data_IF_294223109312
#
_entry.id   IF_294223109312
#
_cell.length_a   1.000
_cell.length_b   1.000
_cell.length_c   1.000
_cell.angle_alpha   90.00
_cell.angle_beta   90.00
_cell.angle_gamma   90.00
#
_symmetry.space_group_name_H-M   'P 1'
#
loop_
_entity.id
_entity.type
_entity.pdbx_description
1 polymer ?
#
# COMPACT_ATOMS: atom_id res chain seq x y z
N UNK A 1 26.75 3.35 -63.62
CA UNK A 1 26.47 3.74 -62.71
C UNK A 1 25.44 3.96 -61.63
N UNK A 2 25.56 2.93 -60.59
CA UNK A 2 24.17 2.55 -60.02
C UNK A 2 24.38 2.90 -58.44
N UNK A 3 23.75 4.02 -58.18
CA UNK A 3 23.73 5.04 -56.98
C UNK A 3 22.60 4.00 -55.76
N UNK A 4 24.05 3.59 -54.72
CA UNK A 4 23.15 2.67 -53.46
C UNK A 4 22.88 4.16 -52.56
N UNK A 5 21.41 4.24 -52.72
CA UNK A 5 20.87 4.98 -51.29
C UNK A 5 21.22 4.27 -50.04
N UNK A 6 22.13 4.70 -49.29
CA UNK A 6 22.27 4.30 -47.99
C UNK A 6 21.27 5.14 -47.34
N UNK A 7 20.16 4.63 -46.75
CA UNK A 7 19.01 5.01 -45.53
C UNK A 7 19.84 5.19 -44.44
N UNK A 8 20.06 6.59 -44.08
CA UNK A 8 20.74 7.33 -42.49
C UNK A 8 19.59 7.14 -41.91
N UNK A 9 19.36 5.68 -41.48
CA UNK A 9 18.37 5.69 -39.69
C UNK A 9 19.35 6.22 -38.68
N UNK A 10 18.78 7.49 -37.54
CA UNK A 10 19.19 8.43 -37.33
C UNK A 10 19.42 7.63 -35.93
N UNK A 11 20.51 7.67 -35.17
CA UNK A 11 20.92 6.82 -33.80
C UNK A 11 19.83 7.32 -32.93
N UNK A 12 19.04 9.35 -32.97
CA UNK A 12 18.24 9.55 -32.16
C UNK A 12 16.98 9.17 -32.42
N UNK A 13 16.40 8.22 -33.50
CA UNK A 13 15.00 7.46 -33.21
C UNK A 13 15.63 6.45 -32.27
N UNK A 14 16.62 5.87 -31.97
CA UNK A 14 16.80 4.52 -31.55
C UNK A 14 17.08 5.04 -30.32
N UNK A 15 17.64 5.94 -29.28
CA UNK A 15 17.65 6.47 -28.10
C UNK A 15 16.20 6.62 -26.99
N UNK A 16 15.04 6.92 -27.95
CA UNK A 16 13.50 7.12 -27.80
C UNK A 16 13.08 6.16 -27.04
N UNK A 17 13.23 4.65 -27.52
CA UNK A 17 12.77 3.35 -27.66
C UNK A 17 13.31 2.42 -26.02
N UNK A 18 14.41 3.02 -25.83
CA UNK A 18 14.86 2.59 -24.40
C UNK A 18 14.30 2.65 -22.80
N UNK A 19 13.14 2.99 -22.87
CA UNK A 19 12.62 3.47 -21.69
C UNK A 19 11.37 2.50 -21.61
N UNK A 20 11.02 1.56 -22.60
CA UNK A 20 10.20 0.34 -22.70
C UNK A 20 10.79 -0.74 -21.58
N UNK A 21 10.78 -0.71 -20.40
CA UNK A 21 11.06 -1.94 -19.18
C UNK A 21 9.53 -1.87 -19.11
N UNK A 22 9.40 -3.22 -19.81
CA UNK A 22 8.31 -4.09 -19.30
C UNK A 22 8.60 -4.82 -17.97
N UNK A 23 7.87 -4.02 -16.56
CA UNK A 23 7.74 -4.72 -15.78
C UNK A 23 7.35 -6.28 -15.57
N UNK A 24 8.82 -7.04 -14.94
CA UNK A 24 8.54 -8.54 -15.40
C UNK A 24 7.49 -8.98 -14.35
N UNK A 25 6.45 -9.69 -14.68
CA UNK A 25 5.57 -10.14 -13.85
C UNK A 25 5.90 -11.36 -13.33
N UNK A 26 5.74 -11.94 -11.67
CA UNK A 26 6.47 -13.09 -11.22
C UNK A 26 5.71 -13.84 -11.39
N UNK A 27 6.93 -14.99 -11.80
CA UNK A 27 6.38 -16.35 -12.08
C UNK A 27 5.22 -17.28 -11.26
N UNK A 28 4.37 -17.35 -10.73
CA UNK A 28 3.73 -18.07 -9.92
C UNK A 28 3.62 -19.47 -9.88
N UNK A 29 3.56 -20.30 -11.26
CA UNK A 29 3.62 -21.62 -11.86
C UNK A 29 4.10 -22.17 -10.56
N UNK A 30 4.37 -22.30 -9.69
CA UNK A 30 5.25 -23.05 -8.78
C UNK A 30 4.09 -23.01 -7.21
N UNK A 31 3.37 -22.33 -7.48
CA UNK A 31 2.26 -21.74 -6.14
C UNK A 31 1.58 -22.76 -6.31
N UNK A 32 1.15 -23.77 -5.44
CA UNK A 32 -0.03 -24.73 -5.43
C UNK A 32 -1.19 -24.66 -4.95
N UNK A 33 -2.03 -25.02 -5.08
CA UNK A 33 -3.59 -24.73 -4.36
C UNK A 33 -4.30 -23.16 -4.41
N UNK A 34 -3.71 -22.15 -5.30
CA UNK A 34 -4.14 -21.20 -5.06
C UNK A 34 -5.12 -21.00 -6.56
N UNK A 35 -6.31 -20.75 -6.05
CA UNK A 35 -6.94 -19.86 -7.07
C UNK A 35 -7.37 -18.83 -7.79
N UNK A 36 -6.82 -17.87 -7.47
CA UNK A 36 -6.22 -16.52 -7.65
C UNK A 36 -4.91 -16.09 -6.81
N UNK A 37 -4.23 -15.27 -7.32
CA UNK A 37 -3.11 -14.26 -6.89
C UNK A 37 -3.29 -13.82 -5.62
N UNK A 38 -2.72 -14.58 -4.94
CA UNK A 38 -2.88 -13.44 -3.19
C UNK A 38 -2.70 -12.04 -3.32
N UNK A 39 -2.93 -11.25 -2.62
CA UNK A 39 -3.22 -9.66 -2.71
C UNK A 39 -1.28 -9.28 -2.47
N UNK A 40 -0.21 -9.94 -2.00
CA UNK A 40 1.03 -9.71 -1.29
C UNK A 40 1.94 -9.95 -2.17
N UNK A 41 1.25 -10.64 -3.35
CA UNK A 41 2.31 -11.04 -4.77
C UNK A 41 1.58 -10.00 -6.11
N UNK A 42 0.48 -9.43 -5.54
CA UNK A 42 -0.01 -8.22 -6.81
C UNK A 42 1.26 -7.43 -6.73
N UNK A 43 1.54 -6.58 -8.16
CA UNK A 43 2.33 -5.92 -8.34
C UNK A 43 1.65 -4.25 -8.03
N UNK A 44 2.11 -3.48 -7.40
CA UNK A 44 1.51 -1.81 -6.81
C UNK A 44 0.61 -2.04 -5.62
N UNK A 45 0.65 -2.62 -4.77
CA UNK A 45 0.16 -2.72 -3.78
C UNK A 45 0.21 -2.57 -2.41
N UNK A 46 0.19 -1.42 -1.97
CA UNK A 46 0.60 -0.24 -0.62
C UNK A 46 -0.31 -1.20 0.71
N UNK A 47 -1.83 -1.69 0.76
CA UNK A 47 -2.52 -2.43 1.37
C UNK A 47 -3.13 -3.51 1.00
N UNK A 48 -2.08 -4.55 1.01
CA UNK A 48 -2.64 -6.05 0.34
C UNK A 48 -3.75 -6.56 1.79
N UNK A 49 -5.13 -7.03 0.81
CA UNK A 49 -5.75 -7.26 1.77
C UNK A 49 -5.00 -9.18 2.62
N UNK A 50 -5.59 -9.33 4.31
CA UNK A 50 -5.09 -10.52 4.38
C UNK A 50 -5.21 -9.86 6.14
N UNK A 51 -4.64 -10.92 6.32
CA UNK A 51 -4.79 -11.15 8.19
C UNK A 51 -3.43 -10.45 8.85
N UNK A 52 -2.96 -9.68 9.56
CA UNK A 52 -1.43 -9.93 9.99
C UNK A 52 -1.63 -9.37 11.61
N UNK A 53 0.07 -9.98 12.05
CA UNK A 53 -0.05 -9.60 13.64
C UNK A 53 1.17 -8.30 13.43
N UNK A 54 0.34 -6.80 13.41
CA UNK A 54 1.71 -6.01 13.63
C UNK A 54 2.11 -5.68 14.75
N UNK A 55 3.36 -4.94 14.73
CA UNK A 55 3.48 -3.95 15.58
C UNK A 55 3.03 -3.03 15.30
N UNK A 56 3.14 -2.02 16.57
CA UNK A 56 2.04 -0.73 16.42
C UNK A 56 3.22 0.31 17.10
N UNK A 57 3.35 0.86 16.08
CA UNK A 57 4.80 2.51 16.70
C UNK A 57 3.94 3.57 16.82
N UNK A 58 3.84 4.58 17.26
CA UNK A 58 3.39 5.86 17.39
C UNK A 58 4.46 6.70 17.72
N UNK A 59 4.49 7.81 16.99
CA UNK A 59 5.85 8.44 17.37
C UNK A 59 7.11 7.89 17.05
N UNK A 60 7.10 6.71 16.76
CA UNK A 60 8.68 5.60 16.62
C UNK A 60 8.92 5.20 17.94
N UNK A 61 7.95 5.01 18.62
CA UNK A 61 7.56 4.43 20.16
C UNK A 61 7.01 3.46 19.41
N UNK A 62 7.31 1.84 19.79
CA UNK A 62 6.78 0.89 19.76
C UNK A 62 5.96 0.87 21.43
N UNK A 63 4.59 0.42 20.94
CA UNK A 63 3.51 0.80 21.81
C UNK A 63 2.57 -0.76 22.43
N UNK A 64 2.53 -1.53 21.29
CA UNK A 64 2.21 -3.37 21.41
C UNK A 64 1.90 -3.84 20.26
N UNK A 65 1.30 -4.60 20.25
CA UNK A 65 1.29 -5.26 18.89
C UNK A 65 -0.16 -6.17 18.84
N UNK A 66 -1.05 -6.19 18.04
CA UNK A 66 -1.95 -6.62 17.63
C UNK A 66 -2.29 -7.10 16.47
N UNK A 67 -3.40 -7.72 16.15
CA UNK A 67 -4.42 -8.29 15.10
C UNK A 67 -4.76 -6.96 14.30
N UNK A 68 -4.41 -7.25 12.70
CA UNK A 68 -4.88 -6.16 11.73
C UNK A 68 -5.64 -6.95 10.60
N UNK A 69 -6.60 -6.58 10.17
CA UNK A 69 -7.49 -7.61 9.38
C UNK A 69 -7.77 -6.67 8.21
N UNK A 70 -7.02 -6.97 6.98
CA UNK A 70 -7.12 -5.57 6.31
C UNK A 70 -7.88 -6.11 4.84
N UNK A 71 -9.18 -5.72 4.55
CA UNK A 71 -10.51 -6.22 3.30
C UNK A 71 -10.09 -5.74 2.09
N UNK A 72 -10.54 -6.63 1.24
CA UNK A 72 -10.43 -6.50 -0.37
C UNK A 72 -10.94 -4.93 -0.60
N UNK A 73 -11.31 -4.52 0.25
CA UNK A 73 -12.36 -2.93 -0.42
C UNK A 73 -10.92 -2.02 0.45
N UNK A 74 -10.37 -2.25 1.53
CA UNK A 74 -9.30 -1.31 1.77
C UNK A 74 -8.15 -1.30 0.65
N UNK A 75 -7.57 -2.65 0.11
CA UNK A 75 -6.64 -2.92 -0.75
C UNK A 75 -7.13 -1.97 -2.04
N UNK A 76 -8.43 -1.99 -2.37
CA UNK A 76 -8.72 -1.20 -3.58
C UNK A 76 -8.99 0.19 -3.29
N UNK A 77 -9.66 0.45 -2.49
CA UNK A 77 -9.30 1.82 -2.40
C UNK A 77 -7.84 2.77 -1.70
N UNK A 78 -7.38 2.01 -1.26
CA UNK A 78 -6.01 1.97 -1.17
C UNK A 78 -6.20 3.14 0.15
N UNK A 79 -7.18 2.40 0.85
CA UNK A 79 -7.14 3.14 2.74
C UNK A 79 -7.44 2.72 3.36
N UNK A 80 -6.87 2.71 4.80
CA UNK A 80 -7.15 2.14 6.00
C UNK A 80 -7.96 2.47 6.83
N UNK A 81 -9.22 1.53 7.27
CA UNK A 81 -9.99 2.15 8.36
C UNK A 81 -10.03 1.28 9.34
N UNK A 82 -9.75 2.82 10.32
CA UNK A 82 -9.55 1.50 12.07
C UNK A 82 -10.61 1.84 12.68
N UNK A 83 -11.29 1.25 13.30
CA UNK A 83 -12.25 1.18 14.32
C UNK A 83 -11.92 2.05 15.86
N UNK A 84 -12.90 2.51 16.53
CA UNK A 84 -12.34 3.35 17.72
C UNK A 84 -12.29 2.23 18.67
N UNK A 85 -12.74 1.08 18.59
CA UNK A 85 -12.50 -0.14 19.36
C UNK A 85 -10.93 -0.96 18.82
N UNK A 86 -10.67 -0.78 17.61
CA UNK A 86 -9.33 -1.66 17.35
C UNK A 86 -8.16 -0.34 17.96
N UNK A 87 -8.97 0.97 17.48
CA UNK A 87 -7.37 2.18 18.19
C UNK A 87 -7.12 2.04 19.47
N UNK A 88 -8.23 1.45 20.41
CA UNK A 88 -8.14 1.93 21.73
C UNK A 88 -7.13 0.50 22.71
N UNK A 89 -8.06 -1.05 21.51
CA UNK A 89 -6.87 -1.80 21.74
C UNK A 89 -5.95 -1.74 21.64
N UNK A 90 -5.37 -0.92 20.22
CA UNK A 90 -3.60 -0.86 20.10
C UNK A 90 -3.28 -0.35 20.90
N UNK A 91 -3.75 0.35 21.51
CA UNK A 91 -3.12 1.58 22.29
C UNK A 91 -3.02 3.10 21.91
N UNK A 92 -3.51 3.39 20.77
CA UNK A 92 -3.13 4.35 19.70
C UNK A 92 -4.28 5.60 19.98
N UNK A 93 -4.08 6.58 21.30
CA UNK A 93 -4.61 7.12 21.54
C UNK A 93 -4.92 8.85 20.86
N UNK A 94 -6.04 8.46 20.16
CA UNK A 94 -6.89 9.82 19.12
C UNK A 94 -7.76 10.47 19.68
N UNK A 95 -7.30 12.01 19.84
CA UNK A 95 -8.70 12.84 20.20
C UNK A 95 -9.86 12.82 19.41
N UNK A 96 -11.47 12.52 19.89
CA UNK A 96 -12.25 11.94 19.04
C UNK A 96 -12.86 13.47 18.37
N UNK A 97 -12.88 14.56 18.77
CA UNK A 97 -12.81 15.50 18.58
C UNK A 97 -11.80 16.28 17.58
N UNK A 98 -10.54 15.89 17.19
CA UNK A 98 -9.52 16.43 15.94
C UNK A 98 -10.03 15.77 15.10
N UNK A 99 -10.39 14.43 15.35
CA UNK A 99 -10.46 13.19 13.77
C UNK A 99 -11.88 13.13 13.80
N UNK A 100 -12.92 13.73 13.93
CA UNK A 100 -14.17 13.64 13.97
C UNK A 100 -14.82 14.19 12.06
N UNK A 101 -13.82 14.89 11.31
CA UNK A 101 -14.13 14.93 10.21
C UNK A 101 -13.31 13.70 8.81
N UNK A 102 -12.40 13.08 9.44
CA UNK A 102 -11.85 11.80 9.01
C UNK A 102 -12.70 10.29 9.30
N UNK A 103 -13.79 10.68 10.10
CA UNK A 103 -15.05 9.47 10.57
C UNK A 103 -15.84 9.46 9.52
N UNK A 104 -15.35 8.32 8.97
CA UNK A 104 -16.49 7.39 7.97
C UNK A 104 -17.62 6.66 9.10
N UNK A 105 -18.88 7.75 8.91
CA UNK A 105 -19.82 7.67 9.76
C UNK A 105 -20.56 5.64 9.21
N UNK A 106 -20.57 5.72 7.96
CA UNK A 106 -20.79 4.23 7.17
C UNK A 106 -20.43 3.43 7.64
N UNK A 107 -19.22 3.55 7.80
CA UNK A 107 -18.20 1.95 8.42
C UNK A 107 -18.30 2.44 9.93
N UNK A 108 -18.78 3.65 10.60
CA UNK A 108 -18.21 3.70 11.94
C UNK A 108 -16.35 3.24 12.29
N UNK A 109 -15.95 3.80 11.22
CA UNK A 109 -14.01 3.65 11.15
C UNK A 109 -13.36 5.29 10.95
N UNK A 110 -11.58 5.20 11.34
CA UNK A 110 -11.25 6.43 11.11
C UNK A 110 -10.50 6.08 10.24
N UNK A 111 -10.26 7.00 8.99
CA UNK A 111 -9.60 6.96 7.95
C UNK A 111 -8.50 7.86 8.33
N UNK A 112 -7.55 7.74 8.83
CA UNK A 112 -6.56 8.79 9.43
C UNK A 112 -5.60 9.69 8.66
N UNK A 113 -5.46 8.78 7.82
CA UNK A 113 -4.97 9.59 6.36
C UNK A 113 -5.21 10.78 6.00
N UNK A 114 -6.21 11.12 5.93
CA UNK A 114 -7.05 11.89 5.33
C UNK A 114 -6.85 13.10 6.38
N UNK A 115 -6.43 13.30 7.38
CA UNK A 115 -5.81 14.35 8.46
C UNK A 115 -4.53 15.00 7.63
N UNK A 116 -4.09 16.04 7.38
CA UNK A 116 -2.60 16.15 6.71
C UNK A 116 -1.96 16.50 7.41
N UNK A 117 -2.00 16.20 9.04
CA UNK A 117 -0.95 16.12 10.63
C UNK A 117 -0.59 15.20 10.91
N UNK A 118 -1.57 13.81 10.28
CA UNK A 118 -1.41 12.52 11.28
C UNK A 118 -0.65 11.64 9.38
N UNK A 119 -0.14 10.66 9.62
CA UNK A 119 0.77 9.58 8.65
C UNK A 119 0.55 8.12 9.12
N UNK A 120 0.10 7.57 8.56
CA UNK A 120 -0.08 5.91 8.86
C UNK A 120 0.23 5.47 7.85
N UNK A 121 1.56 4.43 8.22
CA UNK A 121 2.00 4.09 7.07
C UNK A 121 2.21 2.36 7.25
N UNK A 122 1.30 1.61 6.63
CA UNK A 122 1.46 0.05 7.22
C UNK A 122 2.55 -0.57 6.00
N UNK A 123 4.05 -1.35 6.99
CA UNK A 123 4.64 -1.81 6.13
C UNK A 123 4.46 -3.45 6.74
N UNK A 124 3.74 -3.92 5.74
CA UNK A 124 3.26 -5.21 5.17
C UNK A 124 4.75 -6.34 5.16
N UNK A 125 5.67 -5.73 4.97
CA UNK A 125 7.30 -6.71 4.63
C UNK A 125 8.04 -6.80 6.74
N UNK A 126 8.08 -5.64 7.15
CA UNK A 126 7.71 -5.75 8.27
C UNK A 126 6.99 -5.77 9.32
N UNK A 127 5.97 -6.16 9.20
CA UNK A 127 4.38 -6.49 9.52
C UNK A 127 4.43 -4.99 11.04
N UNK A 128 4.68 -3.68 9.92
CA UNK A 128 4.49 -3.17 11.29
C UNK A 128 4.09 -1.67 10.85
N UNK A 129 2.70 -1.28 11.90
CA UNK A 129 1.60 -0.09 11.32
C UNK A 129 2.24 1.08 12.06
N UNK A 130 3.08 1.70 11.71
CA UNK A 130 3.18 3.41 12.53
C UNK A 130 2.39 4.59 12.25
N UNK A 131 2.21 4.66 12.99
CA UNK A 131 1.26 6.20 13.67
C UNK A 131 1.97 7.54 13.91
N UNK A 132 2.03 8.42 13.07
CA UNK A 132 2.31 10.31 14.02
C UNK A 132 1.49 10.83 13.50
N UNK A 133 1.22 11.17 15.37
CA UNK A 133 -0.03 11.75 15.64
C UNK A 133 0.30 13.24 16.09
N UNK A 134 0.59 14.10 16.24
CA UNK A 134 0.32 15.44 16.66
C UNK A 134 -0.23 15.67 17.88
#
# INVERSE_FOLDING_TARGET
MKQRRTFKLSLLALSLYTHFSVAAELNLDFIHGISVIPSILKEDTELPAGQYIVDILVNDERIGRTNLVLTEEEEKNNRLCLTPEWLDNAGVMVKKHVYDDVFDKDKLCYVLTRNPHTKVNFDYGSQTLKFNIP
#
